data_IF_241403802792
#
_entry.id   IF_241403802792
#
_cell.length_a   1.000
_cell.length_b   1.000
_cell.length_c   1.000
_cell.angle_alpha   90.00
_cell.angle_beta   90.00
_cell.angle_gamma   90.00
#
_symmetry.space_group_name_H-M   'P 1'
#
loop_
_entity.id
_entity.type
_entity.pdbx_description
1 polymer ?
#
# COMPACT_ATOMS: atom_id res chain seq x y z
N UNK A 1 39.88 -3.39 -15.11
CA UNK A 1 38.68 -4.44 -14.31
C UNK A 1 37.37 -4.06 -13.77
N UNK A 2 36.74 -5.08 -14.65
CA UNK A 2 34.95 -5.13 -14.66
C UNK A 2 34.86 -4.93 -13.22
N UNK A 3 34.46 -5.18 -12.19
CA UNK A 3 34.18 -5.22 -11.27
C UNK A 3 32.28 -5.71 -11.32
N UNK A 4 31.70 -6.71 -12.13
CA UNK A 4 30.60 -7.28 -12.24
C UNK A 4 30.06 -7.09 -10.92
N UNK A 5 29.03 -6.01 -10.81
CA UNK A 5 28.19 -5.95 -9.40
C UNK A 5 27.00 -6.06 -9.95
N UNK A 6 26.43 -7.32 -9.23
CA UNK A 6 24.77 -7.89 -9.62
C UNK A 6 24.28 -6.56 -8.65
N UNK A 7 23.00 -5.79 -9.59
CA UNK A 7 21.77 -5.12 -8.74
C UNK A 7 20.63 -5.60 -9.14
N UNK A 8 19.80 -5.29 -7.98
CA UNK A 8 18.42 -5.81 -8.03
C UNK A 8 18.01 -4.55 -7.74
N UNK A 9 16.76 -3.90 -8.71
CA UNK A 9 16.05 -3.19 -8.17
C UNK A 9 14.25 -3.48 -7.67
N UNK A 10 14.37 -3.11 -6.90
CA UNK A 10 12.25 -3.34 -6.11
C UNK A 10 11.61 -1.94 -5.95
N UNK A 11 10.08 -2.53 -6.00
CA UNK A 11 9.25 -1.47 -5.76
C UNK A 11 8.38 -1.43 -4.91
N UNK A 12 8.12 -0.79 -3.61
CA UNK A 12 7.28 -0.81 -2.84
C UNK A 12 6.41 0.69 -2.71
N UNK A 13 5.21 0.27 -2.90
CA UNK A 13 4.47 1.52 -2.97
C UNK A 13 4.62 2.54 -1.35
N UNK A 14 4.46 1.52 -0.36
CA UNK A 14 4.53 2.10 0.99
C UNK A 14 5.82 2.42 1.70
N UNK A 15 7.13 2.67 0.79
CA UNK A 15 8.17 2.64 0.40
C UNK A 15 8.61 4.29 1.26
N UNK A 16 9.11 5.09 2.38
CA UNK A 16 9.11 6.58 2.69
C UNK A 16 10.71 7.05 1.46
N UNK A 17 10.72 6.54 0.79
CA UNK A 17 12.28 6.82 0.10
C UNK A 17 11.39 7.57 -0.76
N UNK A 18 11.65 8.60 -1.87
CA UNK A 18 11.18 9.19 -2.84
C UNK A 18 11.43 8.05 -4.35
N UNK A 19 10.01 7.97 -5.26
CA UNK A 19 9.92 7.09 -5.85
C UNK A 19 9.43 5.88 -5.99
N UNK A 20 9.45 5.17 -4.63
CA UNK A 20 9.09 3.82 -4.06
C UNK A 20 10.32 2.72 -4.66
N UNK A 21 11.31 3.24 -4.99
CA UNK A 21 12.33 2.15 -5.56
C UNK A 21 13.57 2.55 -4.99
N UNK A 22 13.77 1.28 -4.80
CA UNK A 22 14.95 0.67 -3.78
C UNK A 22 15.98 -0.19 -4.87
N UNK A 23 17.54 0.29 -4.12
CA UNK A 23 18.26 -0.35 -5.35
C UNK A 23 19.15 -1.44 -4.02
N UNK A 24 19.44 -2.32 -4.95
CA UNK A 24 20.36 -3.91 -3.96
C UNK A 24 21.75 -4.05 -4.43
N UNK A 25 22.78 -4.28 -4.00
CA UNK A 25 23.56 -4.99 -4.69
C UNK A 25 23.78 -6.78 -4.45
N UNK A 26 23.37 -7.60 -4.86
CA UNK A 26 23.53 -8.93 -4.05
C UNK A 26 24.59 -9.50 -4.59
N UNK A 27 25.06 -10.75 -3.86
CA UNK A 27 26.29 -11.65 -4.64
C UNK A 27 25.95 -13.22 -4.21
N UNK A 28 26.09 -13.91 -4.52
CA UNK A 28 25.83 -15.63 -4.69
C UNK A 28 26.55 -16.14 -3.26
N UNK A 29 26.54 -16.64 -2.53
CA UNK A 29 27.64 -16.96 -1.39
C UNK A 29 27.40 -18.87 -1.56
N UNK A 30 26.68 -19.57 -1.77
CA UNK A 30 26.72 -20.98 -2.81
C UNK A 30 25.49 -21.29 -2.88
N UNK A 31 24.71 -22.13 -3.40
CA UNK A 31 24.14 -22.95 -3.96
C UNK A 31 22.96 -22.23 -4.03
N UNK A 32 22.60 -22.23 -2.59
CA UNK A 32 21.39 -21.49 -2.12
C UNK A 32 21.38 -20.28 -1.08
N UNK A 33 22.42 -20.23 -1.18
CA UNK A 33 22.68 -18.40 -0.25
C UNK A 33 23.09 -17.65 -0.70
N UNK A 34 22.22 -16.17 -0.60
CA UNK A 34 22.70 -15.04 -1.27
C UNK A 34 22.80 -14.11 -0.11
N UNK A 35 24.13 -13.33 -0.15
CA UNK A 35 23.83 -11.89 0.53
C UNK A 35 23.40 -10.86 -0.38
N UNK A 36 22.64 -9.72 0.72
CA UNK A 36 22.13 -8.38 -0.60
C UNK A 36 22.45 -7.63 0.42
N UNK A 37 22.39 -6.15 -0.16
CA UNK A 37 22.59 -4.95 0.88
C UNK A 37 21.79 -4.38 0.26
N UNK A 38 21.07 -3.85 1.22
CA UNK A 38 19.86 -2.82 -0.11
C UNK A 38 20.46 -1.10 0.53
N UNK A 39 20.40 -0.10 -0.73
CA UNK A 39 21.11 0.83 -0.62
C UNK A 39 19.97 2.25 0.19
N UNK A 40 20.48 3.26 0.74
CA UNK A 40 20.17 4.04 1.60
C UNK A 40 18.69 4.38 1.20
N UNK A 41 19.02 4.78 -0.31
CA UNK A 41 17.78 5.67 -1.24
C UNK A 41 17.20 5.04 -2.55
N UNK A 42 16.66 5.85 -3.29
CA UNK A 42 16.45 4.93 -4.70
C UNK A 42 17.58 5.08 -5.69
N UNK A 43 18.69 5.25 -5.20
CA UNK A 43 20.12 4.30 -6.35
C UNK A 43 21.16 3.86 -5.47
N UNK A 44 21.53 3.04 -5.69
CA UNK A 44 22.79 2.07 -4.98
C UNK A 44 24.06 3.31 -4.90
N UNK A 45 24.57 3.21 -4.11
CA UNK A 45 26.04 4.01 -3.78
C UNK A 45 27.02 3.42 -4.43
N UNK A 46 28.14 4.10 -4.97
CA UNK A 46 29.17 3.50 -5.62
C UNK A 46 30.15 2.76 -4.64
N UNK A 47 30.15 3.04 -3.30
CA UNK A 47 30.66 2.48 -2.62
C UNK A 47 30.40 1.03 -2.11
N UNK A 48 29.25 1.21 -2.25
CA UNK A 48 28.26 0.16 -1.19
C UNK A 48 28.66 -1.73 -2.56
N UNK A 49 28.23 -1.79 -1.57
CA UNK A 49 29.00 -3.31 -1.90
C UNK A 49 27.77 -4.64 -1.15
N UNK A 50 27.59 -5.93 -1.15
CA UNK A 50 26.85 -6.84 -1.26
C UNK A 50 26.95 -7.20 0.11
N UNK A 51 28.11 -6.96 0.76
CA UNK A 51 28.43 -6.94 2.45
C UNK A 51 28.15 -5.57 3.20
N UNK A 52 27.94 -4.93 2.51
CA UNK A 52 27.73 -3.30 3.47
C UNK A 52 26.20 -3.28 3.84
N UNK A 53 26.15 -3.00 4.75
CA UNK A 53 25.04 -2.88 6.41
C UNK A 53 24.81 -1.94 7.32
N UNK A 54 26.18 -0.72 6.67
CA UNK A 54 26.31 0.07 7.45
C UNK A 54 25.71 2.12 6.39
N UNK A 55 25.10 2.55 6.60
CA UNK A 55 24.76 3.96 6.42
C UNK A 55 25.97 4.75 5.78
N UNK A 56 27.14 4.46 6.39
CA UNK A 56 28.54 4.75 5.81
C UNK A 56 28.94 4.38 4.64
N UNK A 57 28.91 3.11 4.48
CA UNK A 57 28.90 2.44 3.19
C UNK A 57 27.90 2.59 2.32
N UNK A 58 26.77 3.54 2.24
CA UNK A 58 26.01 3.47 1.49
C UNK A 58 24.50 2.59 1.36
N UNK A 59 24.84 1.88 2.69
CA UNK A 59 24.11 0.83 3.02
C UNK A 59 23.20 1.29 3.64
N UNK A 60 21.51 0.22 4.11
CA UNK A 60 20.66 0.73 5.49
C UNK A 60 20.10 -0.74 5.67
N UNK A 61 20.79 -1.95 4.92
CA UNK A 61 20.06 -3.21 5.58
C UNK A 61 21.14 -4.06 4.70
N UNK A 62 21.50 -4.95 5.36
CA UNK A 62 21.89 -6.24 4.83
C UNK A 62 20.95 -7.54 5.21
N UNK A 63 20.90 -8.34 4.49
CA UNK A 63 20.12 -9.95 4.15
C UNK A 63 21.26 -10.83 3.94
N UNK A 64 21.12 -11.51 4.42
CA UNK A 64 21.60 -13.27 4.11
C UNK A 64 20.42 -14.04 3.79
N UNK A 65 20.03 -14.69 2.39
CA UNK A 65 19.04 -15.53 2.23
C UNK A 65 19.16 -16.78 1.78
N UNK A 66 18.70 -17.91 2.44
CA UNK A 66 18.89 -19.08 1.92
C UNK A 66 17.69 -19.71 1.76
N UNK A 67 17.77 -19.79 0.36
CA UNK A 67 16.85 -20.45 -0.80
C UNK A 67 16.50 -22.33 -0.06
N UNK A 68 14.87 -22.66 1.09
CA UNK A 68 14.62 -23.22 0.93
C UNK A 68 13.50 -24.05 0.03
N UNK A 69 13.59 -23.93 -1.18
CA UNK A 69 12.42 -24.44 -1.90
C UNK A 69 11.83 -25.63 -2.04
N UNK A 70 11.90 -26.58 -0.70
CA UNK A 70 11.84 -28.53 -1.55
C UNK A 70 11.62 -28.54 -0.16
N UNK A 71 12.20 -28.37 1.07
CA UNK A 71 13.11 -29.68 2.31
C UNK A 71 11.33 -29.16 3.36
N UNK A 72 10.53 -28.48 3.44
CA UNK A 72 9.25 -28.18 3.72
C UNK A 72 8.01 -28.14 3.58
N UNK A 73 7.80 -27.77 1.62
CA UNK A 73 6.83 -27.55 1.49
C UNK A 73 5.72 -28.89 1.22
N UNK A 74 4.93 -29.05 2.14
CA UNK A 74 3.92 -29.58 2.00
C UNK A 74 2.83 -29.28 1.42
N UNK A 75 2.92 -28.71 0.51
CA UNK A 75 2.00 -28.31 -0.74
C UNK A 75 1.84 -29.36 -1.91
N UNK A 76 0.50 -29.60 -2.14
CA UNK A 76 0.29 -30.63 -2.94
C UNK A 76 0.77 -30.24 -3.88
N UNK A 77 1.44 -30.61 -5.24
CA UNK A 77 1.67 -30.22 -6.42
C UNK A 77 0.87 -30.34 -7.23
N UNK A 78 -0.19 -29.14 -6.99
CA UNK A 78 -1.28 -28.85 -8.00
C UNK A 78 -0.22 -28.46 -9.39
N UNK A 79 0.38 -29.31 -10.47
CA UNK A 79 0.69 -29.02 -11.53
C UNK A 79 -0.20 -28.44 -12.64
N UNK A 80 -0.52 -27.39 -12.66
CA UNK A 80 -1.55 -27.36 -14.04
C UNK A 80 -0.95 -27.27 -14.92
N UNK A 81 -1.01 -27.82 -16.11
CA UNK A 81 0.04 -27.45 -17.45
C UNK A 81 -0.54 -26.59 -18.49
N UNK A 82 -2.04 -25.75 -18.22
CA UNK A 82 -2.59 -24.69 -18.97
C UNK A 82 -2.94 -25.58 -19.84
N UNK A 83 -2.92 -26.24 -20.32
CA UNK A 83 -3.94 -26.85 -21.48
C UNK A 83 -5.16 -26.91 -22.05
N UNK A 84 -5.79 -26.82 -20.19
CA UNK A 84 -6.99 -26.34 -20.44
C UNK A 84 -7.83 -25.30 -19.58
N UNK A 85 -8.08 -24.31 -19.95
CA UNK A 85 -8.41 -22.69 -19.85
C UNK A 85 -9.22 -22.65 -18.76
N UNK A 86 -10.45 -23.81 -18.90
CA UNK A 86 -11.88 -23.95 -17.92
C UNK A 86 -11.24 -25.14 -17.06
N UNK A 87 -10.12 -26.04 -16.95
CA UNK A 87 -10.02 -26.87 -15.51
C UNK A 87 -9.91 -25.75 -14.47
N UNK A 88 -9.56 -24.91 -14.35
CA UNK A 88 -9.93 -24.42 -12.71
C UNK A 88 -10.98 -23.20 -12.57
N UNK A 89 -12.15 -23.38 -12.53
CA UNK A 89 -13.09 -22.02 -13.07
C UNK A 89 -12.49 -20.98 -11.75
N UNK A 90 -12.08 -19.71 -12.85
CA UNK A 90 -11.78 -18.30 -12.10
C UNK A 90 -12.60 -18.02 -10.97
N UNK A 91 -12.65 -18.31 -10.01
CA UNK A 91 -13.48 -18.07 -8.41
C UNK A 91 -12.92 -16.92 -8.02
N UNK A 92 -13.30 -15.60 -8.78
CA UNK A 92 -13.20 -13.92 -8.18
C UNK A 92 -13.96 -14.54 -6.78
N UNK A 93 -12.89 -14.22 -6.08
CA UNK A 93 -13.97 -14.56 -4.76
C UNK A 93 -14.23 -12.88 -4.07
N UNK A 94 -15.06 -12.47 -4.46
CA UNK A 94 -15.46 -11.35 -3.94
C UNK A 94 -16.14 -11.07 -2.33
N UNK A 95 -15.06 -10.82 -1.91
CA UNK A 95 -14.96 -10.55 0.01
C UNK A 95 -15.46 -8.84 -0.26
N UNK A 96 -16.99 -8.49 -0.27
CA UNK A 96 -16.97 -7.27 0.26
C UNK A 96 -18.93 -7.71 0.14
N UNK A 97 -19.40 -7.63 1.07
CA UNK A 97 -21.33 -6.95 1.25
C UNK A 97 -20.89 -5.24 1.19
N UNK A 98 -21.55 -5.11 0.06
CA UNK A 98 -21.01 -3.38 0.24
C UNK A 98 -22.48 -2.65 0.86
N UNK A 99 -22.02 -2.44 1.92
CA UNK A 99 -23.03 -1.92 3.11
C UNK A 99 -23.77 -0.47 1.83
N UNK A 100 -25.09 -0.46 1.55
CA UNK A 100 -25.36 0.68 1.36
C UNK A 100 -25.31 1.75 2.00
N UNK A 101 -24.71 2.54 1.65
CA UNK A 101 -24.43 3.70 2.24
C UNK A 101 -25.93 5.08 1.86
N UNK A 102 -26.85 5.26 2.52
CA UNK A 102 -27.49 6.12 2.15
C UNK A 102 -27.52 7.41 2.55
N UNK A 103 -27.12 8.77 1.72
CA UNK A 103 -26.72 10.01 1.91
C UNK A 103 -27.79 10.72 2.96
N UNK A 104 -26.91 10.85 4.53
CA UNK A 104 -27.72 11.85 5.52
C UNK A 104 -27.68 12.99 4.75
N UNK A 105 -28.83 13.35 4.37
CA UNK A 105 -29.02 14.84 4.05
C UNK A 105 -29.38 15.63 5.33
N UNK A 106 -28.79 15.18 6.07
CA UNK A 106 -29.06 16.07 7.51
C UNK A 106 -28.96 17.65 7.54
N UNK A 107 -28.52 18.07 6.60
CA UNK A 107 -28.80 19.50 6.36
C UNK A 107 -29.52 20.43 5.37
N UNK A 108 -29.95 19.44 4.89
CA UNK A 108 -31.63 19.65 4.19
C UNK A 108 -32.82 19.59 5.23
N UNK A 109 -32.56 18.60 5.82
CA UNK A 109 -33.85 18.21 7.64
C UNK A 109 -33.48 19.88 8.08
N UNK A 110 -32.43 20.16 8.77
CA UNK A 110 -32.18 21.01 9.72
C UNK A 110 -32.53 22.52 8.72
N UNK A 111 -32.28 22.90 8.08
CA UNK A 111 -32.60 24.20 7.54
C UNK A 111 -33.99 23.90 7.12
N UNK A 112 -34.78 22.82 6.56
CA UNK A 112 -36.71 23.01 6.53
C UNK A 112 -36.97 22.74 8.02
N UNK A 113 -36.44 22.07 8.93
CA UNK A 113 -36.99 22.88 10.33
C UNK A 113 -36.68 23.56 10.79
N UNK A 114 -35.95 24.66 10.17
CA UNK A 114 -35.68 26.09 10.99
C UNK A 114 -36.38 26.97 10.01
N UNK A 115 -36.64 26.86 9.08
CA UNK A 115 -37.72 27.46 8.07
C UNK A 115 -38.86 27.34 8.60
N UNK A 116 -39.42 26.01 9.15
CA UNK A 116 -40.55 25.83 9.79
C UNK A 116 -40.95 27.00 10.87
N UNK A 117 -40.04 26.88 11.57
CA UNK A 117 -39.67 27.06 13.30
C UNK A 117 -39.82 28.73 13.14
N UNK A 118 -39.06 29.30 11.91
CA UNK A 118 -38.90 30.92 11.64
C UNK A 118 -40.53 31.16 11.32
N UNK A 119 -41.43 30.22 10.49
CA UNK A 119 -42.65 30.79 9.68
C UNK A 119 -43.68 30.73 10.94
N UNK A 120 -43.54 29.57 11.95
CA UNK A 120 -44.72 29.46 13.22
C UNK A 120 -44.24 30.65 13.66
N UNK A 121 -43.02 30.89 14.47
CA UNK A 121 -42.99 32.52 15.32
C UNK A 121 -43.10 33.21 14.32
N UNK A 122 -42.92 33.24 13.55
CA UNK A 122 -43.66 34.84 12.63
C UNK A 122 -44.83 34.98 12.89
N UNK A 123 -45.60 33.94 12.74
CA UNK A 123 -47.36 33.79 12.98
C UNK A 123 -47.44 34.41 14.48
N UNK A 124 -47.47 33.65 15.21
CA UNK A 124 -47.24 33.73 17.03
C UNK A 124 -46.80 34.95 17.50
N UNK A 125 -45.81 35.71 17.18
CA UNK A 125 -44.98 36.94 17.66
C UNK A 125 -44.71 37.75 16.87
N UNK A 126 -45.30 38.45 15.98
CA UNK A 126 -45.19 39.07 15.01
C UNK A 126 -44.60 40.61 14.85
N UNK A 127 -44.36 40.61 17.05
CA UNK A 127 -43.85 42.18 17.01
C UNK A 127 -42.21 42.05 17.54
N UNK A 128 -41.98 40.77 17.73
CA UNK A 128 -40.64 40.53 18.26
C UNK A 128 -39.31 39.96 16.80
N UNK A 129 -40.32 39.87 15.84
CA UNK A 129 -38.93 39.32 14.58
C UNK A 129 -38.60 40.88 13.92
N UNK A 130 -39.82 41.86 14.14
CA UNK A 130 -39.19 43.34 13.26
C UNK A 130 -38.34 44.02 14.45
N UNK A 131 -37.99 43.83 15.65
CA UNK A 131 -36.57 44.42 16.37
C UNK A 131 -35.52 43.55 16.43
N UNK A 132 -35.34 42.23 15.57
CA UNK A 132 -34.25 41.55 15.44
C UNK A 132 -33.57 41.43 13.97
N UNK A 133 -34.44 42.07 13.34
CA UNK A 133 -34.03 42.64 11.55
C UNK A 133 -33.42 43.94 11.61
N UNK A 134 -33.86 44.98 12.35
CA UNK A 134 -33.13 46.14 12.80
C UNK A 134 -31.66 45.99 13.02
#
# INVERSE_FOLDING_TARGET
MEDTKSFLVTYDKEDPVTNNFRCWIYKRLSFRTYLMSRGRGNRCSKIQTAESSLPQEGASLLLELTEDEYQFDVCPMSWDDGRNPYANPAVLDVYANGHILYPFNGLLITLSCIHILYMTLSLYYPTIITLLSM
#
